data_IF_225918601297
#
_entry.id   IF_225918601297
#
_cell.length_a   1.000
_cell.length_b   1.000
_cell.length_c   1.000
_cell.angle_alpha   90.00
_cell.angle_beta   90.00
_cell.angle_gamma   90.00
#
_symmetry.space_group_name_H-M   'P 1'
#
loop_
_entity.id
_entity.type
_entity.pdbx_description
1 polymer ?
#
# COMPACT_ATOMS: atom_id res chain seq x y z
N UNK A 1 -10.35 -1.65 -50.65
CA UNK A 1 -9.39 -0.73 -49.47
C UNK A 1 -8.04 -0.37 -49.67
N UNK A 2 -7.62 0.54 -50.00
CA UNK A 2 -6.26 1.51 -50.43
C UNK A 2 -5.65 1.72 -48.63
N UNK A 3 -4.40 1.01 -48.81
CA UNK A 3 -3.20 0.98 -47.77
C UNK A 3 -2.99 2.66 -47.28
N UNK A 4 -3.58 3.02 -45.85
CA UNK A 4 -3.05 4.67 -45.81
C UNK A 4 -1.81 5.14 -45.73
N UNK A 5 -0.80 3.96 -45.20
CA UNK A 5 1.14 4.17 -45.46
C UNK A 5 1.63 4.36 -46.17
N UNK A 6 1.06 3.30 -47.74
CA UNK A 6 1.43 3.58 -48.88
C UNK A 6 0.60 3.37 -49.92
N UNK A 7 -0.26 3.57 -49.96
CA UNK A 7 -1.04 4.15 -50.71
C UNK A 7 -1.60 2.57 -52.25
N UNK A 8 -1.04 1.97 -52.10
CA UNK A 8 -1.28 0.83 -52.29
C UNK A 8 -2.64 -0.40 -51.49
N UNK A 9 -3.86 -0.84 -53.18
CA UNK A 9 -4.45 -1.92 -52.58
C UNK A 9 -3.96 -3.43 -52.38
N UNK A 10 -5.15 -4.02 -51.04
CA UNK A 10 -4.62 -5.29 -50.93
C UNK A 10 -4.17 -5.93 -49.63
N UNK A 11 -3.96 -4.85 -48.88
CA UNK A 11 -3.63 -4.87 -47.51
C UNK A 11 -3.98 -3.73 -46.45
N UNK A 12 -4.19 -3.59 -45.47
CA UNK A 12 -4.47 -2.77 -44.60
C UNK A 12 -3.03 -2.37 -43.64
N UNK A 13 -3.17 -1.00 -43.01
CA UNK A 13 -2.16 -0.31 -42.18
C UNK A 13 -1.54 -1.08 -40.98
N UNK A 14 -2.20 -2.56 -40.57
CA UNK A 14 -1.91 -3.26 -40.02
C UNK A 14 -0.49 -3.82 -40.31
N UNK A 15 -0.54 -4.40 -42.06
CA UNK A 15 -0.11 -5.36 -42.74
C UNK A 15 1.08 -4.93 -43.49
N UNK A 16 1.32 -3.35 -43.65
CA UNK A 16 1.83 -2.78 -44.34
C UNK A 16 3.46 -3.40 -44.73
N UNK A 17 3.94 -3.69 -45.81
CA UNK A 17 5.57 -3.92 -45.55
C UNK A 17 6.41 -2.91 -45.38
N UNK A 18 6.05 -1.63 -46.08
CA UNK A 18 7.00 -0.24 -45.73
C UNK A 18 7.01 0.00 -44.00
N UNK A 19 5.70 -0.92 -43.30
CA UNK A 19 5.87 -0.60 -41.74
C UNK A 19 7.36 -1.14 -41.10
N UNK A 20 8.07 -2.45 -41.57
CA UNK A 20 8.67 -2.82 -40.89
C UNK A 20 9.88 -2.62 -41.50
N UNK A 21 10.47 -1.71 -42.65
CA UNK A 21 11.49 -1.26 -43.15
C UNK A 21 12.00 0.55 -42.11
N UNK A 22 11.65 0.83 -41.63
CA UNK A 22 11.80 2.18 -40.97
C UNK A 22 12.10 2.11 -39.15
N UNK A 23 11.95 0.59 -39.16
CA UNK A 23 11.96 0.69 -37.87
C UNK A 23 13.62 0.09 -36.72
N UNK A 24 14.51 -0.06 -37.56
CA UNK A 24 16.12 -0.33 -37.65
C UNK A 24 16.67 -0.07 -36.95
N UNK A 25 16.63 1.04 -36.43
CA UNK A 25 18.27 2.09 -35.62
C UNK A 25 17.98 1.92 -34.44
N UNK A 26 17.05 1.28 -33.23
CA UNK A 26 16.69 0.99 -31.97
C UNK A 26 16.13 0.15 -31.53
N UNK A 27 16.62 -0.99 -31.66
CA UNK A 27 17.16 -2.26 -30.93
C UNK A 27 17.98 -2.57 -29.91
N UNK A 28 17.91 -2.49 -28.50
CA UNK A 28 18.99 -2.35 -28.04
C UNK A 28 19.98 -4.00 -28.62
N UNK A 29 21.51 -4.20 -27.87
CA UNK A 29 22.33 -4.63 -28.11
C UNK A 29 21.60 -6.19 -27.04
N UNK A 30 21.16 -7.21 -27.60
CA UNK A 30 21.13 -8.25 -26.54
C UNK A 30 22.66 -8.81 -25.69
N UNK A 31 22.21 -8.82 -24.25
CA UNK A 31 23.45 -9.12 -23.55
C UNK A 31 24.39 -10.14 -23.81
N UNK A 32 25.08 -10.22 -24.24
CA UNK A 32 26.44 -11.34 -24.94
C UNK A 32 26.77 -12.70 -23.57
N UNK A 33 25.85 -12.49 -22.62
CA UNK A 33 26.07 -13.75 -21.54
C UNK A 33 24.55 -13.81 -20.46
N UNK A 34 24.45 -15.28 -20.67
CA UNK A 34 23.10 -15.52 -19.66
C UNK A 34 23.35 -15.31 -18.42
N UNK A 35 22.84 -13.81 -17.71
CA UNK A 35 23.15 -13.16 -16.44
C UNK A 35 23.02 -15.04 -15.58
N UNK A 36 24.30 -14.91 -14.14
CA UNK A 36 24.27 -15.86 -13.25
C UNK A 36 22.95 -15.85 -12.58
N UNK A 37 22.51 -17.33 -13.31
CA UNK A 37 21.16 -17.56 -12.33
C UNK A 37 20.58 -16.88 -11.04
N UNK A 38 20.30 -15.98 -10.60
CA UNK A 38 20.06 -15.52 -9.48
C UNK A 38 19.46 -15.95 -8.62
N UNK A 39 18.32 -16.69 -9.21
CA UNK A 39 17.59 -18.11 -8.00
C UNK A 39 18.17 -18.94 -7.54
N UNK A 40 19.59 -19.71 -8.49
CA UNK A 40 20.16 -20.22 -7.96
C UNK A 40 21.53 -19.98 -6.87
N UNK A 41 22.26 -19.14 -6.48
CA UNK A 41 23.03 -18.26 -6.15
C UNK A 41 21.83 -18.09 -4.83
N UNK A 42 20.61 -17.54 -4.95
CA UNK A 42 20.37 -17.27 -3.61
C UNK A 42 20.05 -18.20 -3.11
N UNK A 43 19.88 -19.55 -3.42
CA UNK A 43 19.16 -20.63 -3.08
C UNK A 43 20.08 -21.29 -2.43
N UNK A 44 21.63 -21.38 -3.12
CA UNK A 44 22.53 -22.23 -2.60
C UNK A 44 23.09 -21.00 -0.84
N UNK A 45 23.05 -19.62 -0.86
CA UNK A 45 23.23 -18.47 0.28
C UNK A 45 22.27 -19.03 1.49
N UNK A 46 21.05 -19.47 0.78
CA UNK A 46 19.97 -19.77 1.77
C UNK A 46 20.24 -21.15 2.63
N UNK A 47 20.17 -21.77 1.51
CA UNK A 47 20.22 -23.62 2.74
C UNK A 47 21.70 -23.11 3.42
N UNK A 48 22.59 -22.32 2.82
CA UNK A 48 24.10 -22.01 4.01
C UNK A 48 23.11 -21.39 5.28
N UNK A 49 22.51 -20.12 4.89
CA UNK A 49 22.02 -19.53 6.26
C UNK A 49 21.08 -20.28 7.01
N UNK A 50 20.14 -21.15 6.94
CA UNK A 50 19.82 -21.88 7.68
C UNK A 50 20.29 -23.15 8.22
N UNK A 51 21.46 -24.19 7.68
CA UNK A 51 22.39 -24.67 8.21
C UNK A 51 23.12 -23.75 9.69
N UNK A 52 23.64 -22.61 8.81
CA UNK A 52 24.14 -22.15 10.13
C UNK A 52 22.97 -21.68 11.50
N UNK A 53 21.93 -21.07 10.84
CA UNK A 53 21.12 -21.05 11.89
C UNK A 53 20.99 -22.06 12.88
N UNK A 54 20.94 -23.57 12.47
CA UNK A 54 20.32 -24.16 12.73
C UNK A 54 21.45 -24.93 13.85
N UNK A 55 22.72 -24.74 13.31
CA UNK A 55 23.98 -25.17 14.37
C UNK A 55 24.31 -24.37 15.29
N UNK A 56 23.84 -23.16 15.26
CA UNK A 56 23.45 -21.74 15.96
C UNK A 56 22.43 -22.49 17.60
N UNK A 57 21.82 -22.44 16.98
CA UNK A 57 20.49 -22.69 17.91
C UNK A 57 20.86 -24.28 18.69
N UNK A 58 21.80 -25.09 18.12
CA UNK A 58 21.97 -26.18 19.22
C UNK A 58 23.47 -26.00 19.53
N UNK A 59 24.36 -24.88 19.25
CA UNK A 59 25.39 -24.88 20.28
C UNK A 59 24.50 -24.14 21.03
N UNK A 60 23.69 -23.26 20.93
CA UNK A 60 22.85 -22.30 22.69
C UNK A 60 22.72 -23.51 23.29
N UNK A 61 21.73 -24.33 22.54
CA UNK A 61 20.96 -25.65 23.24
C UNK A 61 22.27 -26.15 24.10
N UNK A 62 23.53 -26.93 23.15
CA UNK A 62 24.67 -27.74 24.40
C UNK A 62 25.22 -27.30 25.08
N UNK A 63 25.50 -25.52 25.32
CA UNK A 63 25.93 -24.98 26.19
C UNK A 63 25.21 -24.80 27.38
N UNK A 64 24.21 -24.66 26.95
CA UNK A 64 22.86 -24.57 28.21
C UNK A 64 22.95 -25.69 28.72
N UNK A 65 22.78 -26.63 28.36
CA UNK A 65 22.80 -27.66 28.82
C UNK A 65 24.19 -28.55 30.14
N UNK A 66 25.42 -28.51 28.99
CA UNK A 66 26.45 -28.19 29.83
C UNK A 66 26.94 -27.66 31.11
N UNK A 67 26.50 -26.37 30.87
CA UNK A 67 26.19 -25.40 31.75
C UNK A 67 25.23 -25.98 33.09
N UNK A 68 23.87 -26.48 32.80
CA UNK A 68 23.54 -26.76 33.59
C UNK A 68 24.08 -28.14 34.76
N UNK A 69 24.37 -28.93 34.12
CA UNK A 69 25.20 -29.87 34.68
C UNK A 69 26.26 -29.91 34.96
N UNK A 70 26.95 -28.51 35.33
CA UNK A 70 28.14 -27.89 35.65
C UNK A 70 29.65 -28.58 35.08
N UNK A 71 29.58 -29.09 33.42
CA UNK A 71 30.59 -29.89 32.90
C UNK A 71 30.65 -28.64 32.47
N UNK A 72 32.60 -28.41 31.88
CA UNK A 72 33.13 -27.78 31.40
C UNK A 72 32.22 -27.15 30.23
N UNK A 73 32.71 -25.94 29.89
CA UNK A 73 31.92 -25.32 28.93
C UNK A 73 33.09 -25.71 27.17
N UNK A 74 33.93 -26.33 27.47
CA UNK A 74 35.38 -26.50 26.28
C UNK A 74 34.72 -27.37 25.82
N UNK A 75 34.19 -28.64 26.42
CA UNK A 75 33.15 -29.45 25.47
C UNK A 75 32.21 -28.71 24.41
N UNK A 76 31.55 -27.84 24.27
CA UNK A 76 31.24 -26.98 23.09
C UNK A 76 31.91 -26.88 22.24
N UNK A 77 33.06 -26.45 21.88
CA UNK A 77 33.99 -26.22 21.11
C UNK A 77 33.95 -26.80 19.64
N UNK A 78 33.65 -28.07 19.87
CA UNK A 78 33.36 -28.87 18.44
C UNK A 78 32.16 -27.88 17.97
N UNK A 79 30.83 -27.84 18.33
CA UNK A 79 30.09 -26.86 18.08
C UNK A 79 30.17 -25.84 17.52
N UNK A 80 30.81 -24.92 18.24
CA UNK A 80 31.35 -23.73 17.78
C UNK A 80 32.34 -23.77 16.73
N UNK A 81 32.53 -25.09 16.23
CA UNK A 81 33.71 -25.12 14.93
C UNK A 81 32.90 -25.26 14.04
N UNK A 82 32.07 -25.61 13.87
CA UNK A 82 30.57 -25.68 12.80
C UNK A 82 30.11 -24.29 12.10
N UNK A 83 29.94 -23.46 13.33
CA UNK A 83 29.90 -21.78 13.35
C UNK A 83 31.16 -20.80 12.36
N UNK A 84 32.35 -21.45 12.23
CA UNK A 84 33.28 -20.56 12.29
C UNK A 84 32.85 -19.96 11.12
N UNK A 85 31.99 -20.24 9.90
CA UNK A 85 31.83 -19.41 8.63
C UNK A 85 30.85 -18.44 8.73
N UNK A 86 30.29 -18.56 9.94
CA UNK A 86 29.42 -16.88 9.98
C UNK A 86 30.27 -15.79 10.41
N UNK A 87 31.24 -15.76 10.53
CA UNK A 87 32.53 -14.83 10.76
C UNK A 87 32.42 -13.81 9.07
N UNK A 88 32.70 -14.68 8.07
CA UNK A 88 33.06 -14.16 6.90
C UNK A 88 31.44 -13.24 6.40
N UNK A 89 30.46 -13.42 6.78
CA UNK A 89 29.20 -12.99 6.51
C UNK A 89 28.57 -12.01 7.19
N UNK A 90 29.15 -11.22 8.28
CA UNK A 90 29.11 -10.20 8.91
C UNK A 90 30.21 -8.91 8.90
N UNK A 91 30.03 -7.96 8.04
CA UNK A 91 31.25 -7.09 7.78
C UNK A 91 31.70 -6.12 8.70
N UNK A 92 31.14 -6.29 10.11
CA UNK A 92 30.63 -4.64 10.83
C UNK A 92 31.60 -4.73 12.14
N UNK A 93 32.07 -6.21 12.43
CA UNK A 93 32.82 -6.43 13.47
C UNK A 93 33.87 -8.00 14.24
N UNK A 94 35.08 -7.74 13.17
CA UNK A 94 36.05 -9.09 13.29
C UNK A 94 36.46 -9.02 14.78
N UNK A 95 37.03 -7.85 15.39
CA UNK A 95 38.02 -7.99 16.29
C UNK A 95 37.77 -7.68 18.02
N UNK A 96 35.97 -7.78 18.37
CA UNK A 96 35.52 -7.55 18.87
C UNK A 96 34.70 -8.33 19.63
N UNK A 97 34.17 -9.55 19.07
CA UNK A 97 33.16 -10.14 19.30
C UNK A 97 34.33 -11.64 19.77
N UNK A 98 34.89 -12.13 19.21
CA UNK A 98 35.74 -13.21 19.93
C UNK A 98 35.63 -12.55 21.38
N UNK A 99 36.35 -11.72 21.48
CA UNK A 99 36.77 -11.45 22.98
C UNK A 99 35.20 -11.02 23.67
N UNK A 100 34.54 -10.94 23.12
CA UNK A 100 33.21 -10.70 24.01
C UNK A 100 32.76 -12.17 24.02
N UNK A 101 32.95 -13.11 23.58
CA UNK A 101 32.45 -14.42 23.71
C UNK A 101 33.24 -15.15 24.55
N UNK A 102 34.82 -15.34 24.36
CA UNK A 102 36.00 -15.65 25.30
C UNK A 102 35.37 -14.83 27.14
N UNK A 103 35.10 -13.12 26.79
CA UNK A 103 34.74 -12.90 28.26
C UNK A 103 33.17 -13.14 28.75
N UNK A 104 32.11 -13.56 27.77
CA UNK A 104 30.74 -14.05 27.85
C UNK A 104 30.87 -15.60 28.48
N UNK A 105 31.65 -16.35 28.11
CA UNK A 105 31.84 -17.92 28.72
C UNK A 105 32.72 -17.74 29.99
N UNK A 106 33.51 -16.93 30.26
CA UNK A 106 34.10 -16.63 31.73
C UNK A 106 33.36 -15.35 32.73
N UNK A 107 32.17 -15.53 32.33
CA UNK A 107 31.06 -14.27 33.32
C UNK A 107 29.86 -14.15 33.86
N UNK A 108 29.50 -14.20 34.47
CA UNK A 108 28.00 -15.28 35.07
C UNK A 108 26.97 -14.42 34.14
N UNK A 109 25.31 -15.08 35.02
CA UNK A 109 24.12 -14.64 34.44
C UNK A 109 23.69 -13.30 33.08
N UNK A 110 24.18 -12.38 33.50
CA UNK A 110 23.42 -10.91 33.45
C UNK A 110 23.84 -10.67 31.37
N UNK A 111 24.79 -11.58 31.18
CA UNK A 111 24.83 -11.94 29.32
C UNK A 111 24.14 -12.95 28.90
N UNK A 112 23.51 -13.63 29.71
CA UNK A 112 22.78 -14.84 28.77
C UNK A 112 21.22 -13.74 28.15
N UNK A 113 20.93 -12.51 28.64
CA UNK A 113 19.71 -11.73 28.10
C UNK A 113 19.93 -11.22 27.00
N UNK A 114 21.15 -10.46 26.94
CA UNK A 114 22.23 -10.01 25.69
C UNK A 114 22.30 -10.80 24.55
N UNK A 115 22.46 -12.03 24.56
CA UNK A 115 22.71 -12.81 23.49
C UNK A 115 21.67 -13.59 23.16
N UNK A 116 20.29 -13.55 23.74
CA UNK A 116 19.07 -14.15 23.16
C UNK A 116 18.59 -13.10 22.58
N UNK A 117 18.98 -11.62 23.20
CA UNK A 117 18.23 -10.47 22.46
C UNK A 117 18.75 -9.90 21.02
N UNK A 118 19.80 -10.28 21.23
CA UNK A 118 20.97 -10.40 19.88
C UNK A 118 20.82 -10.84 18.88
N UNK A 119 20.05 -12.07 19.03
CA UNK A 119 20.24 -13.18 18.29
C UNK A 119 18.47 -13.36 17.75
N UNK A 120 17.47 -12.93 18.41
CA UNK A 120 16.39 -12.42 18.18
C UNK A 120 16.39 -10.91 17.18
N UNK A 121 16.99 -10.25 17.59
CA UNK A 121 17.35 -8.97 16.09
C UNK A 121 17.80 -9.81 15.60
N UNK A 122 18.84 -10.05 15.20
CA UNK A 122 19.64 -10.53 13.79
C UNK A 122 18.54 -11.12 13.64
N UNK A 123 17.56 -12.17 13.97
CA UNK A 123 16.76 -13.02 13.48
C UNK A 123 15.62 -12.13 12.94
N UNK A 124 15.22 -10.96 13.38
CA UNK A 124 13.79 -10.73 13.06
C UNK A 124 14.58 -9.81 11.63
N UNK A 125 15.74 -8.89 11.66
CA UNK A 125 16.28 -8.05 10.65
C UNK A 125 16.24 -9.11 9.05
N UNK A 126 17.15 -10.28 9.30
CA UNK A 126 17.20 -11.20 8.64
C UNK A 126 15.57 -11.66 8.28
N UNK A 127 14.17 -11.75 8.80
CA UNK A 127 13.01 -12.06 8.22
C UNK A 127 12.56 -10.96 7.60
N UNK A 128 13.00 -9.15 7.84
CA UNK A 128 12.33 -8.63 7.17
C UNK A 128 13.26 -7.87 5.89
N UNK A 129 14.55 -8.63 5.86
CA UNK A 129 15.03 -8.71 4.66
C UNK A 129 14.71 -9.61 3.14
N UNK A 130 14.04 -10.57 4.23
CA UNK A 130 13.17 -11.70 3.12
C UNK A 130 11.90 -11.80 2.62
N UNK A 131 10.98 -10.95 3.94
CA UNK A 131 9.59 -10.08 3.70
C UNK A 131 10.07 -8.86 3.56
N UNK A 132 10.86 -8.49 2.41
CA UNK A 132 10.42 -6.82 2.46
C UNK A 132 8.77 -6.65 2.69
N UNK A 133 8.70 -5.58 4.00
CA UNK A 133 7.18 -5.08 3.87
C UNK A 133 7.32 -4.18 2.64
N UNK A 134 6.57 -4.59 1.57
CA UNK A 134 6.37 -3.85 0.60
C UNK A 134 5.85 -2.34 1.36
N UNK A 135 6.41 -1.25 0.98
CA UNK A 135 5.97 0.19 1.71
C UNK A 135 4.76 0.29 1.93
N UNK A 136 3.65 -0.36 2.59
CA UNK A 136 2.12 -0.21 2.74
C UNK A 136 1.22 0.68 2.68
N UNK A 137 2.16 1.94 3.18
CA UNK A 137 1.63 3.72 3.11
C UNK A 137 0.98 3.91 2.01
N UNK A 138 -0.31 3.80 1.91
CA UNK A 138 -1.37 4.11 1.10
C UNK A 138 -2.07 5.74 1.69
N UNK A 139 -1.76 6.77 1.00
CA UNK A 139 -2.59 7.89 1.17
C UNK A 139 -4.16 7.55 0.44
N UNK A 140 -4.97 7.48 1.04
CA UNK A 140 -6.28 8.02 0.62
C UNK A 140 -7.31 9.08 1.40
N UNK A 141 -7.96 9.22 0.15
CA UNK A 141 -9.19 10.46 0.51
C UNK A 141 -10.51 10.11 0.35
N UNK A 142 -11.19 10.53 1.67
CA UNK A 142 -12.53 10.36 2.13
C UNK A 142 -12.69 11.74 1.51
N UNK A 143 -14.27 11.54 1.06
CA UNK A 143 -15.23 12.29 0.27
C UNK A 143 -16.23 12.22 1.00
N UNK A 144 -17.12 13.40 1.72
CA UNK A 144 -18.03 12.97 2.04
C UNK A 144 -19.37 14.39 1.16
N UNK A 145 -20.20 13.35 0.41
CA UNK A 145 -20.85 13.27 0.06
C UNK A 145 -22.69 14.20 0.27
N UNK A 146 -22.15 13.96 1.90
CA UNK A 146 -23.37 14.08 2.67
C UNK A 146 -23.67 14.96 3.34
N UNK A 147 -25.00 15.64 3.82
CA UNK A 147 -24.71 16.99 4.39
C UNK A 147 -24.63 16.70 5.86
N UNK A 148 -24.24 16.05 6.30
CA UNK A 148 -23.59 15.62 7.64
C UNK A 148 -22.24 15.73 8.07
N UNK A 149 -21.00 16.43 8.99
CA UNK A 149 -20.12 16.09 9.68
C UNK A 149 -19.63 14.70 10.10
N UNK A 150 -18.43 14.11 9.65
CA UNK A 150 -18.08 12.86 10.61
C UNK A 150 -16.83 12.95 11.38
N UNK A 151 -16.45 12.32 12.12
CA UNK A 151 -15.60 12.45 13.19
C UNK A 151 -14.64 10.74 12.91
N UNK A 152 -13.78 11.18 12.55
CA UNK A 152 -12.71 9.90 12.23
C UNK A 152 -12.50 9.46 13.38
N UNK A 153 -12.05 8.14 13.62
CA UNK A 153 -11.35 7.16 14.83
C UNK A 153 -10.63 6.47 13.93
N UNK A 154 -9.28 6.04 14.46
CA UNK A 154 -8.56 5.09 13.84
C UNK A 154 -8.52 3.62 14.87
N UNK A 155 -9.05 2.98 14.21
CA UNK A 155 -8.08 1.65 15.30
C UNK A 155 -6.88 1.11 15.53
N UNK A 156 -6.84 1.26 16.79
CA UNK A 156 -4.88 1.02 17.23
C UNK A 156 -4.86 -0.50 16.88
N UNK A 157 -4.18 -0.66 16.11
CA UNK A 157 -4.00 -2.43 15.59
C UNK A 157 -4.14 -2.72 14.15
N UNK A 158 -3.66 -3.67 14.29
CA UNK A 158 -3.69 -4.51 12.25
C UNK A 158 -4.80 -5.55 12.60
N UNK A 159 -5.52 -5.72 11.20
CA UNK A 159 -6.31 -6.31 11.20
C UNK A 159 -6.27 -7.96 10.70
N UNK A 160 -5.62 -8.07 9.83
CA UNK A 160 -4.82 -8.93 9.49
C UNK A 160 -3.55 -9.84 10.52
N UNK A 161 -2.76 -9.49 11.48
CA UNK A 161 -2.61 -9.80 12.29
C UNK A 161 -3.16 -10.11 13.93
N UNK A 162 -4.55 -9.20 13.66
CA UNK A 162 -4.99 -9.32 15.55
C UNK A 162 -6.28 -9.11 15.36
N UNK A 163 -6.91 -10.52 15.85
CA UNK A 163 -8.54 -10.31 16.31
C UNK A 163 -9.22 -9.34 16.57
N UNK A 164 -9.17 -7.84 16.64
CA UNK A 164 -9.81 -6.96 16.62
C UNK A 164 -11.19 -6.77 16.53
N UNK A 165 -12.10 -7.65 16.43
CA UNK A 165 -13.60 -7.78 16.39
C UNK A 165 -14.03 -8.52 18.10
N UNK A 166 -12.71 -9.29 18.45
CA UNK A 166 -13.29 -9.61 19.84
C UNK A 166 -12.83 -9.10 20.98
N UNK A 167 -12.30 -7.86 20.67
CA UNK A 167 -11.91 -7.09 21.93
C UNK A 167 -11.98 -5.99 21.64
N UNK A 168 -11.70 -5.02 23.16
CA UNK A 168 -11.84 -3.76 22.96
C UNK A 168 -10.60 -3.42 22.52
N UNK A 169 -10.72 -2.44 22.10
CA UNK A 169 -9.52 -1.71 21.23
C UNK A 169 -9.11 -0.10 21.35
N UNK A 170 -7.93 0.06 21.60
CA UNK A 170 -8.26 1.44 21.73
C UNK A 170 -7.94 2.16 20.40
N UNK A 171 -8.61 3.51 20.45
CA UNK A 171 -8.78 4.43 19.16
C UNK A 171 -8.04 5.85 19.46
N UNK A 172 -7.44 6.08 17.95
CA UNK A 172 -7.13 7.49 17.98
C UNK A 172 -7.84 8.48 17.21
N UNK A 173 -7.93 9.52 17.35
CA UNK A 173 -8.49 10.82 16.47
C UNK A 173 -8.29 11.59 15.80
N UNK A 174 -8.70 11.38 14.63
CA UNK A 174 -7.59 11.70 13.52
C UNK A 174 -8.53 12.94 12.85
N UNK A 175 -9.66 13.66 12.95
CA UNK A 175 -9.96 14.87 12.60
C UNK A 175 -11.79 14.75 12.38
N UNK A 176 -12.23 15.82 11.92
CA UNK A 176 -13.51 16.19 11.58
C UNK A 176 -13.39 16.16 9.89
N UNK A 177 -13.98 15.73 9.07
CA UNK A 177 -14.49 15.93 8.05
C UNK A 177 -16.03 16.60 7.90
N UNK A 178 -15.94 17.25 7.58
CA UNK A 178 -17.10 18.67 7.40
C UNK A 178 -17.70 17.98 6.01
N UNK A 179 -19.02 18.58 5.88
CA UNK A 179 -20.14 18.32 4.81
C UNK A 179 -19.21 18.55 3.71
N UNK A 180 -19.62 18.30 2.59
CA UNK A 180 -18.76 18.50 1.38
C UNK A 180 -17.51 18.70 0.99
N UNK A 181 -16.82 17.96 2.01
CA UNK A 181 -15.20 18.64 2.27
C UNK A 181 -14.68 17.30 1.78
N UNK A 182 -13.31 17.40 2.11
CA UNK A 182 -12.16 15.74 1.49
C UNK A 182 -11.32 15.90 2.43
N UNK A 183 -11.07 14.77 2.93
CA UNK A 183 -10.01 14.73 4.20
C UNK A 183 -9.15 13.39 3.78
N UNK A 184 -7.51 13.30 3.74
CA UNK A 184 -6.58 13.14 3.45
C UNK A 184 -6.25 12.32 4.88
N UNK A 185 -6.24 10.80 4.66
CA UNK A 185 -5.56 9.68 5.19
C UNK A 185 -3.99 9.01 4.77
N UNK A 186 -3.38 9.12 5.62
CA UNK A 186 -1.87 8.17 5.70
C UNK A 186 -1.90 7.00 6.38
N UNK A 187 -2.56 5.65 5.64
CA UNK A 187 -2.89 4.31 6.16
C UNK A 187 -1.63 3.24 5.52
N UNK A 188 -2.37 2.09 6.01
CA UNK A 188 -1.70 1.15 5.98
C UNK A 188 -2.47 0.22 5.72
N UNK A 189 -1.87 -1.26 5.02
CA UNK A 189 -2.88 -2.19 5.09
C UNK A 189 -3.18 -3.01 6.53
N UNK A 190 -4.46 -3.15 6.47
CA UNK A 190 -5.01 -3.59 7.84
C UNK A 190 -5.45 -2.84 8.55
N UNK A 191 -5.18 -1.47 8.80
CA UNK A 191 -6.08 -0.41 9.18
C UNK A 191 -7.39 -0.31 9.44
N UNK A 192 -8.32 -0.27 10.35
CA UNK A 192 -9.72 0.02 10.64
C UNK A 192 -9.81 1.49 10.88
N UNK A 193 -10.76 2.66 10.75
CA UNK A 193 -11.17 3.24 10.66
C UNK A 193 -12.87 3.19 10.83
N UNK A 194 -13.76 4.26 12.08
CA UNK A 194 -14.64 4.67 12.28
C UNK A 194 -14.99 6.07 11.87
N UNK A 195 -16.34 6.18 11.23
CA UNK A 195 -17.00 7.38 10.96
C UNK A 195 -18.28 7.75 11.74
N UNK A 196 -18.15 8.68 12.13
CA UNK A 196 -18.86 8.85 13.63
C UNK A 196 -19.77 10.19 13.33
N UNK A 197 -21.02 9.97 13.22
CA UNK A 197 -21.38 10.93 12.82
C UNK A 197 -21.69 12.61 14.05
N UNK A 198 -21.40 13.30 13.28
CA UNK A 198 -21.34 14.48 14.24
C UNK A 198 -22.09 16.00 13.97
N UNK A 199 -23.14 16.36 14.65
CA UNK A 199 -23.98 17.43 14.14
C UNK A 199 -23.36 19.06 14.28
N UNK A 200 -22.19 19.12 14.97
CA UNK A 200 -21.57 20.65 15.22
C UNK A 200 -20.32 20.55 14.16
N UNK A 201 -20.03 21.59 13.71
CA UNK A 201 -18.54 22.61 13.41
C UNK A 201 -17.96 22.48 13.58
N UNK A 202 -17.86 22.04 15.31
CA UNK A 202 -16.54 22.47 16.40
C UNK A 202 -15.94 20.81 16.83
N UNK A 203 -14.86 20.58 17.45
CA UNK A 203 -14.48 19.07 17.74
C UNK A 203 -15.37 19.50 19.29
N UNK A 204 -15.69 17.93 19.29
CA UNK A 204 -15.86 17.48 20.60
C UNK A 204 -14.94 17.80 21.62
N UNK A 205 -15.44 18.13 23.06
CA UNK A 205 -14.29 18.47 24.03
C UNK A 205 -13.80 17.06 24.91
N UNK A 206 -14.65 16.15 24.41
CA UNK A 206 -14.53 14.38 24.56
C UNK A 206 -14.52 13.66 23.59
N UNK A 207 -13.49 12.73 23.30
CA UNK A 207 -12.80 11.87 22.55
C UNK A 207 -13.42 10.66 23.07
N UNK A 208 -14.19 9.38 22.73
CA UNK A 208 -13.86 7.79 23.68
C UNK A 208 -12.73 7.75 23.43
N UNK A 209 -12.14 6.57 24.30
CA UNK A 209 -10.46 5.52 24.17
C UNK A 209 -10.59 4.47 23.99
N UNK A 210 -11.83 4.03 23.57
CA UNK A 210 -12.37 2.59 23.15
C UNK A 210 -13.04 2.67 21.88
N UNK A 211 -12.88 1.80 21.07
CA UNK A 211 -14.03 1.25 20.37
C UNK A 211 -15.97 0.90 20.75
N UNK A 212 -15.26 0.32 22.05
CA UNK A 212 -16.85 0.03 22.49
C UNK A 212 -17.07 0.81 23.65
N UNK A 213 -16.36 2.24 23.25
CA UNK A 213 -17.04 3.52 24.01
C UNK A 213 -17.87 4.80 23.10
N UNK A 214 -18.27 4.01 22.10
CA UNK A 214 -18.82 4.97 21.29
C UNK A 214 -20.58 5.38 21.66
N UNK A 215 -20.95 6.29 21.88
CA UNK A 215 -22.15 6.83 22.36
C UNK A 215 -22.97 6.85 21.27
N UNK A 216 -22.81 6.87 19.93
CA UNK A 216 -23.35 6.49 18.58
C UNK A 216 -22.91 5.82 17.45
N UNK A 217 -23.65 4.76 17.24
CA UNK A 217 -23.32 3.96 16.45
C UNK A 217 -22.30 4.92 15.02
N UNK A 218 -21.46 4.29 14.84
CA UNK A 218 -20.55 4.55 13.90
C UNK A 218 -21.32 4.36 12.44
N UNK A 219 -21.63 5.69 11.52
CA UNK A 219 -21.97 5.48 10.28
C UNK A 219 -21.18 4.40 9.47
N UNK A 220 -20.00 4.23 9.62
CA UNK A 220 -18.89 3.42 8.62
C UNK A 220 -18.28 3.42 9.23
N UNK A 221 -17.82 1.71 9.00
CA UNK A 221 -16.80 0.94 9.17
C UNK A 221 -15.51 0.96 7.80
N UNK A 222 -14.95 1.20 7.88
CA UNK A 222 -13.89 1.42 7.06
C UNK A 222 -12.60 -0.24 6.91
N UNK A 223 -12.49 -0.60 6.57
CA UNK A 223 -11.22 -1.32 6.56
C UNK A 223 -10.21 -1.73 5.27
N UNK A 224 -9.04 -0.85 5.46
CA UNK A 224 -8.08 -1.25 4.28
C UNK A 224 -7.54 -1.81 3.95
N UNK A 225 -7.43 -2.69 2.75
CA UNK A 225 -6.53 -3.74 2.05
C UNK A 225 -6.41 -3.41 0.53
N UNK A 226 -5.81 -4.41 0.48
CA UNK A 226 -5.32 -4.46 -0.92
C UNK A 226 -5.89 -3.29 -2.41
N UNK A 227 -7.28 -4.34 -2.26
CA UNK A 227 -8.00 -3.47 -3.77
C UNK A 227 -8.62 -2.09 -3.10
N UNK A 228 -8.57 -1.62 -1.97
CA UNK A 228 -9.09 -0.33 -1.16
C UNK A 228 -8.90 0.61 -2.65
N UNK A 229 -9.45 1.87 -3.00
CA UNK A 229 -9.48 2.82 -3.75
C UNK A 229 -8.86 4.10 -2.94
N UNK A 230 -8.18 4.63 -3.89
CA UNK A 230 -7.47 5.99 -3.25
C UNK A 230 -8.57 6.80 -3.10
N UNK A 231 -9.98 6.70 -3.07
CA UNK A 231 -11.04 7.53 -2.66
C UNK A 231 -12.09 6.88 -2.58
N UNK A 232 -12.37 7.13 -1.13
CA UNK A 232 -13.94 6.87 -1.17
C UNK A 232 -14.75 7.26 -0.60
N UNK A 233 -16.05 7.49 -1.52
CA UNK A 233 -16.83 8.63 -1.53
C UNK A 233 -17.66 7.93 -0.03
N UNK A 234 -18.17 8.70 1.06
CA UNK A 234 -19.07 8.72 1.96
C UNK A 234 -20.29 9.31 1.49
N UNK A 235 -21.66 7.92 1.16
CA UNK A 235 -22.62 8.36 0.63
C UNK A 235 -23.71 7.38 1.17
N UNK A 236 -24.24 6.09 0.56
CA UNK A 236 -24.68 5.04 0.52
C UNK A 236 -23.47 3.95 1.07
N UNK A 237 -22.81 4.23 2.42
CA UNK A 237 -22.05 3.35 3.08
C UNK A 237 -20.44 3.69 2.36
N UNK A 238 -19.66 2.83 2.27
CA UNK A 238 -18.56 3.27 1.15
C UNK A 238 -19.18 3.31 -0.25
N UNK A 239 -20.05 3.42 -1.01
CA UNK A 239 -20.34 3.26 -2.13
C UNK A 239 -21.13 4.52 -3.04
N UNK A 240 -20.74 5.16 -3.87
CA UNK A 240 -21.65 6.50 -4.18
C UNK A 240 -23.37 6.01 -4.80
N UNK A 241 -24.24 6.28 -4.00
CA UNK A 241 -25.60 5.72 -4.54
C UNK A 241 -25.80 6.15 -5.87
N UNK A 242 -26.40 5.28 -6.41
CA UNK A 242 -27.01 5.47 -7.99
C UNK A 242 -27.40 6.59 -8.39
N UNK A 243 -27.86 7.50 -7.10
CA UNK A 243 -28.14 8.50 -7.94
C UNK A 243 -27.27 9.58 -7.94
N UNK A 244 -26.56 9.74 -7.27
CA UNK A 244 -24.98 10.38 -7.35
C UNK A 244 -23.92 10.00 -9.01
N UNK A 245 -24.70 8.45 -8.64
CA UNK A 245 -23.48 7.77 -10.22
C UNK A 245 -24.26 8.60 -11.99
N UNK A 246 -25.51 8.26 -11.60
CA UNK A 246 -26.09 8.64 -12.55
C UNK A 246 -26.27 10.80 -12.84
N UNK A 247 -25.99 11.34 -11.37
CA UNK A 247 -25.95 12.86 -11.70
C UNK A 247 -24.08 13.24 -12.70
N UNK A 248 -23.29 12.64 -11.75
CA UNK A 248 -22.48 12.30 -12.06
C UNK A 248 -21.98 12.43 -13.75
N UNK A 249 -22.68 11.08 -14.42
CA UNK A 249 -22.87 10.65 -15.64
C UNK A 249 -23.06 11.64 -16.51
N UNK A 250 -24.53 12.39 -15.89
CA UNK A 250 -25.09 13.27 -17.04
C UNK A 250 -24.61 14.33 -16.80
N UNK A 251 -23.99 14.75 -15.39
CA UNK A 251 -22.78 16.43 -15.56
C UNK A 251 -21.72 16.32 -16.54
N UNK A 252 -20.96 14.81 -16.51
CA UNK A 252 -19.64 14.57 -17.57
C UNK A 252 -20.46 14.43 -19.36
N UNK A 253 -21.67 14.12 -19.37
CA UNK A 253 -22.16 14.22 -20.49
C UNK A 253 -22.19 15.75 -21.15
N UNK A 254 -22.94 16.29 -20.44
CA UNK A 254 -23.33 17.61 -20.54
C UNK A 254 -22.19 18.71 -20.52
N UNK A 255 -20.77 18.54 -20.10
CA UNK A 255 -19.69 18.77 -20.20
C UNK A 255 -19.15 18.36 -21.72
N UNK A 256 -19.14 17.04 -22.47
CA UNK A 256 -18.94 17.02 -23.17
C UNK A 256 -19.52 17.43 -24.60
N UNK A 257 -21.12 17.21 -24.13
CA UNK A 257 -22.12 17.78 -25.46
C UNK A 257 -21.30 19.29 -25.60
N UNK A 258 -21.01 20.43 -24.32
CA UNK A 258 -20.77 21.50 -24.92
C UNK A 258 -19.13 21.46 -25.28
N UNK A 259 -18.41 21.13 -25.04
CA UNK A 259 -17.06 20.75 -25.48
C UNK A 259 -17.28 20.69 -26.97
N UNK A 260 -17.85 19.61 -27.44
CA UNK A 260 -18.55 19.37 -28.48
C UNK A 260 -18.78 20.44 -29.29
N UNK A 261 -19.48 21.36 -28.97
CA UNK A 261 -20.70 22.04 -29.49
C UNK A 261 -19.38 23.17 -29.69
N UNK A 262 -18.28 23.48 -29.13
CA UNK A 262 -17.08 24.73 -28.83
C UNK A 262 -16.54 24.12 -30.03
N UNK A 263 -16.43 23.30 -30.59
CA UNK A 263 -15.15 22.07 -31.08
C UNK A 263 -16.22 22.33 -32.81
N UNK A 264 -17.04 22.82 -32.78
CA UNK A 264 -17.99 23.06 -34.26
C UNK A 264 -18.92 21.81 -34.75
N UNK A 265 -19.27 21.16 -33.68
CA UNK A 265 -20.28 20.18 -34.02
C UNK A 265 -21.31 20.33 -34.36
N UNK A 266 -21.82 21.43 -34.08
CA UNK A 266 -23.08 22.21 -34.95
C UNK A 266 -22.75 22.41 -36.55
N UNK A 267 -21.85 22.11 -36.77
CA UNK A 267 -21.72 22.63 -38.32
C UNK A 267 -21.30 20.98 -39.04
N UNK A 268 -21.75 19.67 -38.21
CA UNK A 268 -21.93 18.44 -38.48
C UNK A 268 -23.48 17.89 -38.56
N UNK A 269 -23.72 17.64 -39.87
CA UNK A 269 -25.25 17.47 -40.43
C UNK A 269 -25.64 15.54 -39.21
N UNK A 270 -24.34 15.12 -39.19
CA UNK A 270 -24.87 13.71 -38.31
C UNK A 270 -24.66 14.16 -36.70
N UNK A 271 -24.34 14.78 -36.11
CA UNK A 271 -24.07 15.74 -34.71
C UNK A 271 -25.18 16.57 -34.41
N UNK A 272 -25.42 17.24 -35.45
CA UNK A 272 -26.53 18.56 -35.07
C UNK A 272 -27.93 17.66 -34.45
N UNK A 273 -28.17 16.67 -34.98
CA UNK A 273 -29.59 15.85 -34.65
C UNK A 273 -29.22 15.49 -32.89
N UNK A 274 -28.27 15.17 -32.25
CA UNK A 274 -28.16 14.23 -31.54
C UNK A 274 -27.70 15.99 -30.51
N UNK A 275 -27.34 16.91 -30.44
CA UNK A 275 -27.31 18.01 -30.12
C UNK A 275 -28.48 18.57 -29.53
N UNK A 276 -29.23 18.40 -30.88
CA UNK A 276 -31.02 18.96 -30.87
C UNK A 276 -31.62 18.42 -29.94
N UNK A 277 -31.47 16.79 -29.90
CA UNK A 277 -32.02 16.04 -28.81
C UNK A 277 -31.55 16.20 -26.89
N UNK A 278 -30.51 16.65 -26.99
CA UNK A 278 -29.57 16.96 -26.24
C UNK A 278 -29.94 18.53 -25.43
N UNK A 279 -30.22 19.84 -26.09
CA UNK A 279 -30.83 20.88 -25.91
C UNK A 279 -31.76 20.87 -25.28
N UNK A 280 -33.08 20.14 -25.56
CA UNK A 280 -34.03 19.62 -24.74
C UNK A 280 -33.92 19.39 -23.37
N UNK A 281 -32.59 18.79 -22.91
CA UNK A 281 -32.77 18.07 -21.84
C UNK A 281 -32.20 19.99 -20.72
N UNK A 282 -32.92 19.95 -20.09
CA UNK A 282 -32.96 21.11 -19.15
C UNK A 282 -31.98 20.27 -17.46
N UNK A 283 -30.84 20.75 -17.08
CA UNK A 283 -30.43 20.37 -16.09
C UNK A 283 -30.27 21.39 -15.15
N UNK A 284 -30.65 20.96 -13.59
CA UNK A 284 -30.53 22.25 -12.79
C UNK A 284 -28.89 22.79 -12.14
N UNK A 285 -29.77 23.82 -11.78
CA UNK A 285 -27.94 24.37 -11.61
C UNK A 285 -27.33 24.00 -10.29
N UNK A 286 -26.12 22.90 -10.72
CA UNK A 286 -25.58 21.84 -9.46
C UNK A 286 -24.21 22.57 -9.46
N UNK A 287 -24.21 22.49 -7.85
CA UNK A 287 -22.93 23.22 -7.23
C UNK A 287 -21.80 23.24 -7.90
N UNK A 288 -20.44 23.66 -7.32
CA UNK A 288 -19.08 23.55 -7.77
C UNK A 288 -18.27 22.55 -6.94
N UNK A 289 -18.54 21.99 -5.86
CA UNK A 289 -18.55 21.10 -5.17
C UNK A 289 -19.03 19.52 -6.43
N UNK A 290 -20.19 19.59 -6.99
CA UNK A 290 -20.31 18.13 -7.50
C UNK A 290 -19.70 18.30 -8.58
N UNK A 291 -19.85 19.05 -9.38
CA UNK A 291 -18.76 19.44 -10.42
C UNK A 291 -17.02 18.87 -10.39
N UNK A 292 -16.28 19.77 -9.30
CA UNK A 292 -14.55 19.07 -9.06
C UNK A 292 -14.70 17.02 -8.85
N UNK A 293 -16.19 17.28 -7.74
CA UNK A 293 -15.98 15.53 -7.45
C UNK A 293 -16.30 14.90 -8.92
N UNK A 294 -17.25 15.27 -9.80
CA UNK A 294 -17.50 14.51 -11.17
C UNK A 294 -16.48 14.37 -11.66
N UNK A 295 -15.26 15.64 -11.66
CA UNK A 295 -14.07 15.45 -12.25
C UNK A 295 -14.47 16.27 -14.14
N UNK A 296 -15.30 16.83 -13.78
CA UNK A 296 -15.59 18.30 -15.02
C UNK A 296 -14.55 19.10 -14.24
N UNK A 297 -14.27 20.39 -14.97
CA UNK A 297 -13.99 21.33 -15.12
C UNK A 297 -14.88 22.29 -13.63
N UNK A 298 -14.40 23.26 -12.93
CA UNK A 298 -15.16 23.77 -12.05
C UNK A 298 -14.19 24.95 -11.87
N UNK A 299 -14.89 25.78 -11.00
CA UNK A 299 -13.97 26.96 -10.34
C UNK A 299 -12.77 26.80 -9.70
N UNK A 300 -13.05 25.43 -8.90
CA UNK A 300 -11.91 25.68 -8.18
C UNK A 300 -10.42 24.59 -8.55
N UNK A 301 -10.70 23.57 -10.16
CA UNK A 301 -9.44 23.38 -10.75
C UNK A 301 -8.78 24.56 -11.35
N UNK A 302 -8.99 25.76 -11.76
CA UNK A 302 -8.35 27.07 -12.41
C UNK A 302 -7.50 27.52 -11.08
N UNK A 303 -7.96 27.26 -10.13
CA UNK A 303 -7.23 28.19 -8.76
C UNK A 303 -5.62 27.27 -8.46
N UNK A 304 -4.57 27.56 -9.49
CA UNK A 304 -3.07 27.13 -9.13
C UNK A 304 -2.13 28.36 -9.28
#
# INVERSE_FOLDING_TARGET
MVCSICGQPGHNRRTCPQRNTTGLTNQPIPPSDPPPNRRALTRKFWRTTIKTIVNLQRFVKVSLNLHENKENLKYSYFHWLKNKDLYISFPCYPDSFGTFIVGILNLGYSHKLQILNATNTACSELYKARNPVKDNKKTIKLINMRNENYLIYWVLGNIMIEDIDRKENSINYMGILRKNDKFGLNTMIGHRFYLVPHRLDSEPPYHPQTDKQFFIEPHLQINIHENTKKEIYIDDGEKLSELNRWKFNALKLDYLIREMIKLGAKNNETLDIVLDLHEDITLDEVSEWYKDIAGIPSTFTNIT
#
